data_IF_711384434038
#
_entry.id   IF_711384434038
#
_cell.length_a   1.000
_cell.length_b   1.000
_cell.length_c   1.000
_cell.angle_alpha   90.00
_cell.angle_beta   90.00
_cell.angle_gamma   90.00
#
_symmetry.space_group_name_H-M   'P 1'
#
loop_
_entity.id
_entity.type
_entity.pdbx_description
1 polymer ?
#
# COMPACT_ATOMS: atom_id res chain seq x y z
N UNK A 1 9.31 -10.86 -12.21
CA UNK A 1 10.65 -10.08 -10.34
C UNK A 1 9.68 -10.05 -9.20
N UNK A 2 9.97 -10.85 -8.54
CA UNK A 2 9.97 -10.75 -7.04
C UNK A 2 10.65 -10.09 -5.86
N UNK A 3 9.83 -9.21 -5.07
CA UNK A 3 10.21 -8.41 -4.34
C UNK A 3 9.69 -8.99 -3.08
N UNK A 4 10.29 -9.09 -1.74
CA UNK A 4 10.43 -9.63 -0.46
C UNK A 4 9.75 -8.47 0.37
N UNK A 5 8.92 -8.75 1.13
CA UNK A 5 8.50 -7.48 1.99
C UNK A 5 9.43 -6.93 2.86
N UNK A 6 10.30 -7.84 4.00
CA UNK A 6 11.25 -7.56 4.76
C UNK A 6 12.64 -6.36 3.74
N UNK A 7 12.78 -6.83 1.93
CA UNK A 7 14.05 -6.00 1.47
C UNK A 7 13.23 -5.09 1.06
N UNK A 8 12.06 -4.48 1.32
CA UNK A 8 11.35 -3.33 0.43
C UNK A 8 10.64 -2.45 2.04
N UNK A 9 10.77 -2.71 3.34
CA UNK A 9 11.03 -2.42 4.44
C UNK A 9 12.01 -1.89 5.19
N UNK A 10 13.15 -2.70 4.70
CA UNK A 10 14.44 -2.06 4.70
C UNK A 10 15.38 -1.48 4.22
N UNK A 11 14.75 -0.99 2.40
CA UNK A 11 14.82 0.09 2.20
C UNK A 11 14.23 1.28 2.38
N UNK A 12 13.06 1.62 2.84
CA UNK A 12 12.69 2.74 2.70
C UNK A 12 12.23 3.15 4.53
N UNK A 13 12.76 2.78 4.76
CA UNK A 13 13.00 2.49 6.66
C UNK A 13 14.49 2.61 6.63
N UNK A 14 14.93 2.18 6.41
CA UNK A 14 16.31 1.94 7.04
C UNK A 14 17.75 2.60 6.00
N UNK A 15 17.35 2.61 4.40
CA UNK A 15 18.60 3.01 3.98
C UNK A 15 17.95 4.65 3.48
N UNK A 16 19.22 5.35 3.30
CA UNK A 16 18.99 6.95 3.11
C UNK A 16 18.65 7.22 1.74
N UNK A 17 18.78 6.08 0.91
CA UNK A 17 17.92 6.74 -0.33
C UNK A 17 16.16 5.92 -0.45
N UNK A 18 16.18 5.22 0.28
CA UNK A 18 14.82 4.90 0.83
C UNK A 18 13.96 5.91 1.18
N UNK A 19 14.38 6.65 2.31
CA UNK A 19 13.58 7.27 3.35
C UNK A 19 13.51 8.63 2.13
N UNK A 20 14.56 9.26 1.35
CA UNK A 20 14.59 10.24 0.70
C UNK A 20 13.21 10.05 -0.65
N UNK A 21 13.32 8.59 -1.06
CA UNK A 21 12.48 8.38 -2.00
C UNK A 21 11.15 8.75 -1.37
N UNK A 22 11.11 7.91 -0.42
CA UNK A 22 9.26 7.86 1.04
C UNK A 22 9.19 9.26 0.79
N UNK A 23 10.10 10.26 1.40
CA UNK A 23 9.59 11.57 1.42
C UNK A 23 9.18 12.46 0.46
N UNK A 24 9.99 11.83 -0.72
CA UNK A 24 9.49 12.75 -2.04
C UNK A 24 8.01 12.33 -2.32
N UNK A 25 8.05 10.98 -2.67
CA UNK A 25 6.46 10.42 -3.08
C UNK A 25 5.32 10.41 -2.17
N UNK A 26 5.82 10.46 -1.08
CA UNK A 26 4.45 11.23 0.06
C UNK A 26 4.20 12.83 -0.05
N UNK A 27 5.14 13.37 -0.47
CA UNK A 27 5.23 14.63 -0.75
C UNK A 27 4.41 15.24 -1.93
N UNK A 28 4.83 14.73 -3.05
CA UNK A 28 3.79 14.46 -4.15
C UNK A 28 2.08 13.96 -3.88
N UNK A 29 2.18 13.14 -3.31
CA UNK A 29 0.92 12.28 -3.31
C UNK A 29 0.09 13.24 -2.21
N UNK A 30 0.57 13.81 -1.05
CA UNK A 30 -0.28 14.45 -0.34
C UNK A 30 -1.08 16.00 -0.81
N UNK A 31 -0.19 16.40 -1.83
CA UNK A 31 -0.28 17.65 -2.37
C UNK A 31 -1.10 17.10 -3.66
N UNK A 32 -0.97 16.24 -3.97
CA UNK A 32 -2.35 15.70 -5.24
C UNK A 32 -3.49 15.06 -4.49
N UNK A 33 -3.22 14.48 -3.16
CA UNK A 33 -4.69 14.35 -2.72
C UNK A 33 -4.59 14.89 -1.14
N UNK A 34 -5.01 16.03 -0.73
CA UNK A 34 -4.64 16.64 0.35
C UNK A 34 -5.37 15.54 1.53
N UNK A 35 -4.59 15.20 2.88
CA UNK A 35 -5.31 14.65 3.91
C UNK A 35 -6.85 15.36 4.18
N UNK A 36 -7.52 14.62 4.12
CA UNK A 36 -9.23 15.27 4.74
C UNK A 36 -9.73 13.46 5.48
N UNK A 37 -10.55 14.12 6.76
CA UNK A 37 -11.21 12.97 7.20
C UNK A 37 -12.20 12.12 6.44
N UNK A 38 -12.49 10.99 6.47
CA UNK A 38 -13.75 10.55 6.54
C UNK A 38 -13.62 10.10 4.37
N UNK A 39 -12.35 9.60 4.10
CA UNK A 39 -11.96 8.94 3.03
C UNK A 39 -11.28 7.41 3.56
N UNK A 40 -12.31 6.63 2.48
CA UNK A 40 -11.51 5.30 2.97
C UNK A 40 -10.43 5.05 1.81
N UNK A 41 -9.44 4.53 2.48
CA UNK A 41 -8.06 4.34 1.68
C UNK A 41 -7.50 2.74 1.42
N UNK A 42 -7.20 2.59 0.46
CA UNK A 42 -6.74 1.15 0.28
C UNK A 42 -4.87 1.26 -0.37
N UNK A 43 -4.23 0.30 0.32
CA UNK A 43 -3.26 0.52 -0.50
C UNK A 43 -2.67 -1.12 -0.97
N UNK A 44 -2.06 -1.09 -1.93
CA UNK A 44 -1.36 -2.73 -2.86
C UNK A 44 -0.23 -3.02 -3.05
N UNK A 45 0.40 -3.89 -2.56
CA UNK A 45 1.61 -3.86 -2.48
C UNK A 45 2.53 -4.16 -1.55
N UNK A 46 3.54 -2.57 -1.76
CA UNK A 46 4.31 -1.97 -0.15
C UNK A 46 3.79 -0.60 -0.37
N UNK A 47 2.69 -0.13 -0.46
CA UNK A 47 2.37 1.04 -0.09
C UNK A 47 2.45 1.91 1.13
N UNK A 48 2.85 0.85 1.96
CA UNK A 48 2.79 1.39 3.62
C UNK A 48 3.64 2.69 3.97
N UNK A 49 4.62 3.23 3.45
CA UNK A 49 5.22 4.14 3.14
C UNK A 49 4.25 5.48 3.24
N UNK A 50 3.78 5.00 1.86
CA UNK A 50 3.18 6.66 1.78
C UNK A 50 1.34 6.20 2.47
N UNK A 51 0.89 5.31 2.47
CA UNK A 51 -0.28 5.20 2.41
C UNK A 51 -0.36 5.42 4.63
N UNK A 52 0.11 5.22 4.82
CA UNK A 52 0.87 5.97 6.51
C UNK A 52 0.47 7.49 6.55
N UNK A 53 0.96 7.87 5.68
CA UNK A 53 0.53 9.95 5.54
C UNK A 53 -0.82 9.97 6.21
N UNK A 54 -1.92 8.99 5.31
CA UNK A 54 -3.21 8.85 5.71
C UNK A 54 -4.07 8.57 6.44
N UNK A 55 -3.35 7.35 8.21
CA UNK A 55 -3.46 7.07 8.71
C UNK A 55 -4.70 7.72 9.44
N UNK A 56 -4.05 8.47 10.41
CA UNK A 56 -4.81 9.35 11.32
C UNK A 56 -6.25 10.10 10.84
N UNK A 57 -6.40 10.51 9.96
CA UNK A 57 -7.61 10.73 9.37
C UNK A 57 -8.34 10.56 7.95
N UNK A 58 -7.74 9.01 7.97
CA UNK A 58 -8.75 8.47 7.06
C UNK A 58 -9.82 7.38 7.87
N UNK A 59 -11.40 7.41 7.16
CA UNK A 59 -11.85 6.42 7.85
C UNK A 59 -11.91 5.03 8.11
N UNK A 60 -11.10 5.05 7.34
CA UNK A 60 -10.43 3.17 7.09
C UNK A 60 -9.61 3.08 6.06
N UNK A 61 -8.58 2.36 6.61
CA UNK A 61 -7.75 2.04 5.66
C UNK A 61 -7.16 0.68 5.45
N UNK A 62 -6.59 0.13 4.53
CA UNK A 62 -6.13 -1.21 4.83
C UNK A 62 -5.32 -1.03 3.45
N UNK A 63 -4.23 -2.31 4.04
CA UNK A 63 -2.76 -2.00 3.23
C UNK A 63 -3.43 -3.73 2.86
N UNK A 64 -3.50 -3.62 1.25
CA UNK A 64 -3.57 -5.31 0.28
C UNK A 64 -1.86 -5.84 0.47
N UNK A 65 -1.34 -7.17 0.75
CA UNK A 65 0.33 -7.34 0.56
C UNK A 65 0.00 -8.66 -0.15
N UNK A 66 0.67 -8.73 -1.30
CA UNK A 66 0.47 -9.84 -2.64
C UNK A 66 1.06 -11.15 -1.76
N UNK A 67 0.76 -12.77 -1.56
CA UNK A 67 1.45 -13.91 -0.99
C UNK A 67 2.54 -13.65 -1.17
N UNK A 68 3.12 -14.02 -2.98
CA UNK A 68 4.58 -13.73 -3.18
C UNK A 68 5.78 -12.91 -2.86
N UNK A 69 5.04 -11.40 -2.59
CA UNK A 69 5.93 -10.55 -1.38
C UNK A 69 6.14 -10.43 -0.22
N UNK A 70 4.87 -11.30 0.40
CA UNK A 70 4.98 -11.56 1.55
C UNK A 70 3.97 -10.27 2.76
N UNK A 71 3.97 -10.82 3.63
CA UNK A 71 2.82 -9.74 4.76
C UNK A 71 3.68 -9.24 6.09
N UNK A 72 3.51 -8.12 6.53
CA UNK A 72 3.70 -7.60 7.93
C UNK A 72 2.36 -7.40 8.65
N UNK A 73 2.78 -6.80 10.05
CA UNK A 73 1.96 -6.31 10.76
C UNK A 73 2.22 -4.53 10.43
N UNK A 74 1.02 -3.66 10.05
CA UNK A 74 0.67 -2.21 9.73
C UNK A 74 -0.24 -1.84 10.64
N UNK A 75 -0.44 -0.60 11.16
CA UNK A 75 1.11 0.34 11.25
C UNK A 75 1.45 -0.06 12.53
N UNK A 76 2.90 -0.26 12.93
CA UNK A 76 3.48 -0.40 14.25
C UNK A 76 3.20 0.01 15.09
N UNK A 77 2.82 -0.21 15.97
CA UNK A 77 2.02 0.12 17.46
C UNK A 77 0.88 0.83 17.43
N UNK A 78 0.01 0.23 16.23
CA UNK A 78 -1.93 -0.06 16.35
C UNK A 78 -2.04 -1.42 16.02
N UNK A 79 -2.98 -1.39 15.89
CA UNK A 79 -3.71 -2.28 15.66
C UNK A 79 -3.57 -2.65 14.07
N UNK A 80 -3.21 -4.14 13.56
CA UNK A 80 -2.99 -4.52 12.34
C UNK A 80 -4.12 -4.37 11.22
N UNK A 81 -3.30 -3.18 10.28
CA UNK A 81 -4.75 -3.03 9.08
C UNK A 81 -4.17 -3.79 8.21
N UNK A 82 -3.07 -4.42 7.99
CA UNK A 82 -2.69 -5.10 6.74
C UNK A 82 -3.33 -6.76 6.82
N UNK A 83 -3.29 -7.00 5.06
CA UNK A 83 -4.24 -8.72 4.64
C UNK A 83 -3.27 -8.75 3.59
N UNK A 84 -2.89 -10.28 4.05
CA UNK A 84 -2.24 -11.19 2.88
C UNK A 84 -3.32 -11.59 2.00
N UNK A 85 -3.22 -11.16 0.72
CA UNK A 85 -3.57 -11.12 -0.41
C UNK A 85 -3.42 -11.72 -1.82
N UNK A 86 -4.15 -12.38 -2.78
CA UNK A 86 -4.02 -12.94 -4.22
C UNK A 86 -4.10 -11.58 -4.54
N UNK A 87 -2.96 -11.70 -6.16
CA UNK A 87 -2.90 -10.32 -6.72
C UNK A 87 -4.18 -10.13 -7.96
N UNK A 88 -4.70 -11.00 -7.85
CA UNK A 88 -6.55 -10.93 -8.70
C UNK A 88 -7.90 -10.63 -7.82
N UNK A 89 -7.36 -11.21 -6.56
CA UNK A 89 -9.04 -11.63 -5.48
C UNK A 89 -8.34 -11.02 -4.82
N UNK A 90 -9.28 -9.99 -4.18
CA UNK A 90 -9.03 -8.64 -3.04
C UNK A 90 -10.43 -9.15 -2.30
N UNK A 91 -10.37 -9.57 -0.94
CA UNK A 91 -10.97 -9.54 0.25
C UNK A 91 -12.02 -8.46 0.51
N UNK A 92 -12.83 -7.48 -0.37
CA UNK A 92 -13.04 -6.27 0.30
C UNK A 92 -14.19 -6.50 -0.64
N UNK A 93 -14.81 -5.72 -1.00
CA UNK A 93 -16.38 -5.06 -1.72
C UNK A 93 -15.26 -4.33 -2.89
N UNK A 94 -16.85 -4.65 -3.87
CA UNK A 94 -16.26 -3.57 -4.79
C UNK A 94 -16.50 -2.37 -4.56
N UNK A 95 -16.06 -1.18 -4.94
CA UNK A 95 -16.14 0.21 -4.47
C UNK A 95 -15.61 0.75 -2.96
N UNK A 96 -15.58 -0.22 -2.20
CA UNK A 96 -14.78 -0.19 -0.91
C UNK A 96 -14.28 1.01 -1.17
N UNK A 97 -12.92 1.16 -1.34
CA UNK A 97 -11.97 2.09 -1.12
C UNK A 97 -12.54 3.35 -2.07
N UNK A 98 -12.08 4.58 -1.78
CA UNK A 98 -12.38 6.09 -2.29
C UNK A 98 -11.11 6.60 -3.02
N UNK A 99 -10.08 6.34 -2.49
CA UNK A 99 -8.68 6.61 -2.73
C UNK A 99 -7.44 4.84 -2.77
N UNK A 100 -7.07 4.70 -3.74
CA UNK A 100 -6.25 3.76 -3.93
C UNK A 100 -4.85 3.64 -4.31
N UNK A 101 -4.30 2.92 -3.65
CA UNK A 101 -2.25 3.85 -3.97
C UNK A 101 -1.58 2.21 -4.53
N UNK A 102 -1.15 1.51 -5.23
CA UNK A 102 -0.12 0.84 -5.73
C UNK A 102 1.38 1.23 -5.64
N UNK A 103 1.82 -0.01 -4.92
CA UNK A 103 3.31 0.68 -5.11
C UNK A 103 3.75 -0.68 -4.70
N UNK A 104 4.74 -1.29 -5.95
CA UNK A 104 5.45 -2.63 -5.79
C UNK A 104 4.76 -3.86 -6.01
N UNK A 105 3.60 -3.50 -6.54
CA UNK A 105 2.41 -4.52 -6.96
C UNK A 105 2.46 -4.98 -8.48
N UNK A 106 1.91 -3.97 -9.11
CA UNK A 106 2.22 -4.14 -10.61
C UNK A 106 3.84 -4.90 -11.24
N UNK A 107 4.51 -4.33 -11.11
CA UNK A 107 5.94 -4.73 -11.49
C UNK A 107 6.17 -6.31 -10.78
N UNK A 108 5.87 -6.59 -9.57
CA UNK A 108 5.99 -8.02 -9.15
C UNK A 108 4.61 -9.12 -9.37
N UNK A 109 3.73 -8.51 -10.07
CA UNK A 109 2.65 -9.30 -10.82
C UNK A 109 2.75 -10.35 -11.44
N UNK A 110 2.61 -11.64 -11.34
CA UNK A 110 2.28 -12.46 -12.68
C UNK A 110 1.17 -12.56 -13.91
N UNK A 111 -0.11 -11.72 -13.19
CA UNK A 111 -0.89 -11.56 -13.79
C UNK A 111 -1.51 -10.33 -13.84
N UNK A 112 -0.69 -9.02 -14.47
CA UNK A 112 -0.98 -7.44 -14.39
C UNK A 112 -2.31 -7.40 -14.24
N UNK A 113 -2.67 -7.88 -16.16
CA UNK A 113 -4.08 -7.68 -16.00
C UNK A 113 -5.28 -7.74 -15.11
N UNK A 114 -5.38 -8.90 -14.63
CA UNK A 114 -5.84 -9.61 -13.66
C UNK A 114 -6.10 -8.69 -12.77
N UNK A 115 -5.17 -8.01 -12.06
CA UNK A 115 -4.93 -7.43 -11.06
C UNK A 115 -5.58 -6.00 -11.27
N UNK A 116 -4.95 -5.47 -12.05
CA UNK A 116 -5.62 -4.21 -12.39
C UNK A 116 -7.34 -4.15 -12.36
N UNK A 117 -7.74 -5.49 -13.00
CA UNK A 117 -9.42 -5.45 -13.10
C UNK A 117 -9.88 -5.55 -11.67
N UNK A 118 -8.86 -6.54 -10.69
CA UNK A 118 -9.79 -6.49 -9.65
C UNK A 118 -9.49 -4.93 -8.77
N UNK A 119 -8.08 -4.31 -9.34
CA UNK A 119 -8.19 -2.84 -8.47
C UNK A 119 -9.38 -1.84 -9.17
N UNK A 120 -10.50 -2.00 -10.41
CA UNK A 120 -10.99 -0.98 -10.94
C UNK A 120 -12.38 -2.12 -10.10
#
# INVERSE_FOLDING_TARGET
MHLDVQDLKNFYYRSALGRAAQKEISKDVVKMWPVHSGYKMMGYGFANPILRNFYDHSRKIISLMPGPQGALHWPLGHPNQSVLTHEHQWPIDTGFADRLIIMHGLETSEYPSMMLDEAL
#
